data_IF_268419025026
#
_entry.id   IF_268419025026
#
_cell.length_a   1.000
_cell.length_b   1.000
_cell.length_c   1.000
_cell.angle_alpha   90.00
_cell.angle_beta   90.00
_cell.angle_gamma   90.00
#
_symmetry.space_group_name_H-M   'P 1'
#
loop_
_entity.id
_entity.type
_entity.pdbx_description
1 polymer ?
#
# COMPACT_ATOMS: atom_id res chain seq x y z
N UNK A 1 12.91 22.36 75.86
CA UNK A 1 13.48 21.65 75.34
C UNK A 1 12.64 21.61 74.65
N UNK A 2 11.87 21.96 73.74
CA UNK A 2 10.69 21.20 71.97
C UNK A 2 11.26 20.75 70.92
N UNK A 3 11.18 19.58 70.85
CA UNK A 3 11.93 19.04 70.03
C UNK A 3 11.04 18.68 68.99
N UNK A 4 11.50 19.76 67.75
CA UNK A 4 10.69 19.49 66.19
C UNK A 4 11.07 18.60 65.32
N UNK A 5 9.81 17.59 64.85
CA UNK A 5 9.94 16.64 64.23
C UNK A 5 10.01 17.14 62.69
N UNK A 6 10.69 17.07 61.70
CA UNK A 6 10.97 17.28 60.93
C UNK A 6 10.47 16.53 59.81
N UNK A 7 9.31 16.77 59.19
CA UNK A 7 8.92 15.75 58.13
C UNK A 7 9.38 15.57 57.08
N UNK A 8 9.97 14.56 56.65
CA UNK A 8 10.57 14.24 55.14
C UNK A 8 9.51 13.97 54.46
N UNK A 9 9.71 15.06 53.18
CA UNK A 9 8.47 14.68 51.86
C UNK A 9 9.03 14.76 51.22
N UNK A 10 8.20 12.91 51.12
CA UNK A 10 8.50 11.66 49.72
C UNK A 10 7.60 12.16 48.39
N UNK A 11 8.34 12.67 47.81
CA UNK A 11 8.27 13.15 46.38
C UNK A 11 8.09 11.60 45.35
N UNK A 12 6.90 11.15 45.57
CA UNK A 12 6.50 10.43 44.54
C UNK A 12 6.12 10.87 43.14
N UNK A 13 7.51 10.57 42.14
CA UNK A 13 7.74 10.74 40.95
C UNK A 13 6.60 9.59 39.90
N UNK A 14 5.16 10.13 39.83
CA UNK A 14 4.58 9.10 39.25
C UNK A 14 5.03 9.35 37.83
N UNK A 15 5.68 8.37 37.01
CA UNK A 15 5.98 8.05 35.39
C UNK A 15 4.54 7.77 34.79
N UNK A 16 3.84 8.68 34.31
CA UNK A 16 2.99 8.91 33.88
C UNK A 16 3.80 8.13 31.81
N UNK A 17 3.56 6.47 32.25
CA UNK A 17 3.71 5.84 31.04
C UNK A 17 3.33 6.87 30.03
N UNK A 18 3.30 7.08 28.84
CA UNK A 18 3.11 7.26 27.69
C UNK A 18 2.66 6.18 27.22
N UNK A 19 1.43 5.87 27.13
CA UNK A 19 1.01 4.73 26.35
C UNK A 19 0.87 5.33 25.15
N UNK A 20 1.83 4.90 24.23
CA UNK A 20 1.84 5.46 22.60
C UNK A 20 0.03 4.34 22.30
N UNK A 21 -0.70 5.12 21.69
CA UNK A 21 -2.02 5.08 21.18
C UNK A 21 -1.43 3.55 20.41
N UNK A 22 -1.86 1.94 20.66
CA UNK A 22 -1.97 0.96 19.96
C UNK A 22 -2.58 0.99 18.74
N UNK A 23 -1.31 1.10 17.58
CA UNK A 23 -2.07 1.40 16.13
C UNK A 23 -3.39 0.53 15.86
N UNK A 24 -5.05 0.86 15.75
CA UNK A 24 -5.72 0.59 15.23
C UNK A 24 -5.47 -0.84 14.03
N UNK A 25 -5.16 -2.24 14.73
CA UNK A 25 -5.09 -3.08 14.06
C UNK A 25 -5.81 -3.09 12.26
N UNK A 26 -5.30 -3.17 11.06
CA UNK A 26 -6.07 -3.07 10.15
C UNK A 26 -6.96 -4.46 10.11
N UNK A 27 -8.61 -3.97 9.72
CA UNK A 27 -9.35 -4.92 9.26
C UNK A 27 -9.20 -5.37 8.24
N UNK A 28 -9.81 -6.47 8.16
CA UNK A 28 -9.68 -7.33 6.62
C UNK A 28 -10.97 -6.79 6.36
N UNK A 29 -10.80 -6.41 5.04
CA UNK A 29 -12.06 -5.76 4.22
C UNK A 29 -12.23 -4.37 4.09
N UNK A 30 -11.72 -3.84 5.50
CA UNK A 30 -11.53 -2.39 5.83
C UNK A 30 -11.28 -1.69 4.79
N UNK A 31 -12.23 -0.01 4.06
CA UNK A 31 -11.99 0.81 2.92
C UNK A 31 -12.11 1.83 3.23
N UNK A 32 -10.80 2.69 3.13
CA UNK A 32 -11.54 4.59 2.58
C UNK A 32 -12.03 4.70 1.59
N UNK A 33 -13.19 5.19 1.52
CA UNK A 33 -13.91 5.73 0.87
C UNK A 33 -13.99 7.34 0.87
N UNK A 34 -13.49 7.74 1.80
CA UNK A 34 -12.99 9.66 1.82
C UNK A 34 -14.71 10.14 1.80
N UNK A 35 -15.92 9.76 1.93
CA UNK A 35 -17.10 10.48 1.93
C UNK A 35 -17.65 10.42 3.03
N UNK A 36 -16.86 10.87 4.60
CA UNK A 36 -16.45 11.96 5.30
C UNK A 36 -16.39 13.23 5.39
N UNK A 37 -16.11 13.52 4.10
CA UNK A 37 -15.38 14.51 4.06
C UNK A 37 -13.54 14.65 4.38
N UNK A 38 -13.06 13.90 4.69
CA UNK A 38 -12.41 13.76 5.69
C UNK A 38 -10.65 12.99 5.01
N UNK A 39 -9.66 13.07 5.32
CA UNK A 39 -8.24 12.24 4.54
C UNK A 39 -8.44 10.94 4.94
N UNK A 40 -9.06 10.29 5.81
CA UNK A 40 -8.90 9.14 6.96
C UNK A 40 -7.91 8.84 7.29
N UNK A 41 -6.73 10.32 8.01
CA UNK A 41 -5.93 10.33 8.70
C UNK A 41 -4.62 9.66 7.48
N UNK A 42 -5.29 10.08 6.15
CA UNK A 42 -4.02 9.78 5.34
C UNK A 42 -3.21 11.39 5.41
N UNK A 43 -1.57 11.43 5.61
CA UNK A 43 -1.12 12.67 5.54
C UNK A 43 0.27 12.66 4.80
N UNK A 44 0.97 13.80 4.90
CA UNK A 44 2.25 13.74 3.77
C UNK A 44 3.24 14.51 4.70
N UNK A 45 4.50 14.64 4.84
CA UNK A 45 5.72 15.33 5.69
C UNK A 45 6.11 13.79 6.96
N UNK A 46 6.50 14.43 7.50
CA UNK A 46 7.54 13.23 8.30
C UNK A 46 8.94 13.16 8.24
N UNK A 47 9.58 13.68 7.65
CA UNK A 47 11.14 13.38 7.82
C UNK A 47 11.58 14.15 9.32
N UNK A 48 12.92 14.33 9.14
CA UNK A 48 13.68 15.30 10.49
C UNK A 48 13.45 16.23 10.26
N UNK A 49 12.82 16.99 9.58
CA UNK A 49 12.66 18.36 9.39
C UNK A 49 11.01 18.37 9.81
N UNK A 50 10.41 17.40 9.82
CA UNK A 50 8.84 17.02 10.16
C UNK A 50 8.07 19.06 9.09
N UNK A 51 8.18 19.36 8.50
CA UNK A 51 8.00 20.54 7.31
C UNK A 51 6.86 19.79 6.69
N UNK A 52 5.59 19.88 6.78
CA UNK A 52 4.67 19.61 5.83
C UNK A 52 4.65 20.13 4.41
N UNK A 53 3.79 19.67 3.40
CA UNK A 53 4.28 20.14 2.10
C UNK A 53 3.79 21.28 2.02
N UNK A 54 3.92 22.48 0.97
CA UNK A 54 2.88 23.71 1.14
C UNK A 54 1.71 23.36 0.38
N UNK A 55 0.77 21.76 -0.02
CA UNK A 55 -0.56 20.95 -0.59
C UNK A 55 -0.18 19.81 0.29
N UNK A 56 -0.93 19.81 1.45
CA UNK A 56 -0.98 18.43 2.13
C UNK A 56 -2.03 17.32 0.98
N UNK A 57 -2.48 16.40 1.58
CA UNK A 57 -3.90 15.59 1.21
C UNK A 57 -4.99 16.53 1.26
N UNK A 58 -5.46 16.32 0.31
CA UNK A 58 -6.86 17.01 0.80
C UNK A 58 -7.96 15.80 0.20
N UNK A 59 -9.26 16.02 0.82
CA UNK A 59 -10.48 15.83 0.34
C UNK A 59 -11.22 16.19 -1.05
N UNK A 60 -11.21 15.88 -2.11
CA UNK A 60 -12.08 16.14 -3.02
C UNK A 60 -13.59 15.55 -3.08
N UNK A 61 -14.44 17.10 -2.84
CA UNK A 61 -15.71 16.27 -2.70
C UNK A 61 -16.82 15.56 -4.20
N UNK A 62 -16.20 15.43 -5.01
CA UNK A 62 -16.87 15.42 -6.33
C UNK A 62 -15.77 14.61 -7.28
N UNK A 63 -16.37 13.59 -8.41
CA UNK A 63 -15.32 13.67 -9.20
C UNK A 63 -14.62 12.02 -9.41
N UNK A 64 -14.84 11.15 -7.95
CA UNK A 64 -14.04 10.23 -7.68
C UNK A 64 -14.69 8.89 -9.06
N UNK A 65 -14.70 7.73 -8.66
CA UNK A 65 -14.85 6.72 -9.49
C UNK A 65 -16.28 6.36 -10.03
N UNK A 66 -16.67 7.06 -8.86
CA UNK A 66 -18.35 6.76 -8.63
C UNK A 66 -19.10 8.02 -9.44
N UNK A 67 -18.65 8.58 -9.94
CA UNK A 67 -18.80 10.07 -10.34
C UNK A 67 -19.06 10.64 -9.87
N UNK A 68 -20.53 11.86 -9.90
CA UNK A 68 -20.90 13.09 -9.27
C UNK A 68 -20.96 12.76 -8.08
N UNK A 69 -20.89 13.80 -6.66
CA UNK A 69 -20.62 13.46 -5.36
C UNK A 69 -20.18 12.55 -4.69
N UNK A 70 -18.87 11.72 -5.61
CA UNK A 70 -18.31 10.86 -4.88
C UNK A 70 -16.79 11.67 -4.59
N UNK A 71 -16.55 11.38 -3.46
CA UNK A 71 -15.33 11.67 -2.65
C UNK A 71 -14.22 10.93 -3.23
N UNK A 72 -13.27 11.92 -3.02
CA UNK A 72 -11.82 11.38 -3.30
C UNK A 72 -10.46 12.02 -2.37
N UNK A 73 -9.48 10.84 -1.97
CA UNK A 73 -8.06 11.76 -1.74
C UNK A 73 -7.09 11.79 -2.99
N UNK A 74 -6.92 13.51 -2.71
CA UNK A 74 -6.06 13.97 -3.39
C UNK A 74 -4.51 14.13 -2.74
N UNK A 75 -3.46 13.46 -3.64
CA UNK A 75 -2.28 14.02 -3.44
C UNK A 75 -1.65 14.74 -4.39
N UNK A 76 -0.83 15.57 -4.16
CA UNK A 76 0.04 16.77 -5.04
C UNK A 76 1.30 16.78 -4.60
N UNK A 77 2.10 17.06 -5.28
CA UNK A 77 3.33 16.94 -5.65
C UNK A 77 4.07 18.15 -6.54
N UNK A 78 5.08 18.79 -6.16
CA UNK A 78 5.61 20.29 -6.99
C UNK A 78 6.59 19.81 -7.65
N UNK A 79 7.46 18.65 -7.18
CA UNK A 79 8.53 18.18 -8.08
C UNK A 79 9.85 18.90 -7.96
N UNK A 80 9.89 20.51 -7.34
CA UNK A 80 10.34 21.08 -6.98
C UNK A 80 11.66 20.70 -6.04
N UNK A 81 12.57 21.77 -5.58
CA UNK A 81 13.63 21.15 -3.99
C UNK A 81 12.53 21.47 -2.69
N UNK A 82 12.65 20.71 -1.53
CA UNK A 82 12.25 21.16 -0.58
C UNK A 82 10.66 20.24 -0.33
N UNK A 83 9.78 20.66 0.68
CA UNK A 83 8.65 19.85 1.40
C UNK A 83 7.92 19.83 -0.14
N UNK A 84 7.41 18.63 -0.01
CA UNK A 84 6.27 18.48 -1.30
C UNK A 84 6.91 18.19 -2.27
N UNK A 85 8.17 18.14 -2.84
CA UNK A 85 8.72 17.46 -4.15
C UNK A 85 8.43 16.17 -4.32
N UNK A 86 7.91 15.52 -3.44
CA UNK A 86 8.34 14.11 -3.83
C UNK A 86 6.52 13.55 -3.37
N UNK A 87 6.05 12.92 -4.47
CA UNK A 87 4.51 12.65 -4.46
C UNK A 87 4.48 11.53 -3.23
N UNK A 88 4.35 11.58 -1.79
CA UNK A 88 4.10 10.48 -1.11
C UNK A 88 3.21 10.80 -0.05
N UNK A 89 2.26 9.90 0.18
CA UNK A 89 0.91 10.08 1.26
C UNK A 89 1.93 9.15 2.75
N UNK A 90 1.27 8.79 3.53
CA UNK A 90 0.95 7.77 4.78
C UNK A 90 -0.07 7.74 6.13
N UNK A 91 -0.36 6.41 6.37
CA UNK A 91 -0.96 6.86 7.36
C UNK A 91 -0.69 5.73 8.63
N UNK A 92 0.06 6.37 9.62
CA UNK A 92 0.05 5.52 10.77
C UNK A 92 -1.08 5.41 11.80
N UNK A 93 -2.37 5.09 11.52
CA UNK A 93 -3.38 5.48 12.60
C UNK A 93 -4.10 3.92 11.89
N UNK A 94 -5.28 4.11 11.54
CA UNK A 94 -5.98 2.77 10.56
C UNK A 94 -5.05 1.91 10.01
N UNK A 95 -4.33 2.14 9.18
CA UNK A 95 -3.13 1.43 8.40
C UNK A 95 -1.61 0.50 9.35
N UNK A 96 -1.89 0.61 10.51
CA UNK A 96 -0.89 0.32 11.18
C UNK A 96 -1.02 -0.89 12.16
N UNK A 97 -0.24 -2.08 12.11
CA UNK A 97 -0.38 -3.00 12.73
C UNK A 97 0.16 -4.39 12.13
N UNK A 98 -0.55 -5.82 12.78
CA UNK A 98 0.06 -6.54 11.98
C UNK A 98 -1.11 -7.56 11.04
N UNK A 99 -0.50 -7.23 9.37
CA UNK A 99 -1.09 -7.54 8.91
C UNK A 99 -1.43 -9.35 8.37
N UNK A 100 -0.17 -10.00 9.32
CA UNK A 100 -0.27 -11.31 8.95
C UNK A 100 -1.21 -12.32 10.11
N UNK A 101 -1.32 -11.65 10.86
CA UNK A 101 -2.69 -12.00 11.77
C UNK A 101 -4.02 -11.33 11.19
N UNK A 102 -3.68 -10.72 11.06
CA UNK A 102 -4.56 -9.49 10.16
C UNK A 102 -5.77 -10.62 8.67
N UNK A 103 -4.44 -11.48 7.91
CA UNK A 103 -5.44 -12.04 7.17
C UNK A 103 -4.66 -11.21 5.55
N UNK A 104 -4.16 -10.13 5.81
CA UNK A 104 -3.86 -8.88 4.87
C UNK A 104 -2.98 -9.74 3.93
N UNK A 105 -3.46 -9.95 2.14
CA UNK A 105 -2.30 -10.26 1.71
C UNK A 105 -2.07 -8.94 0.15
N UNK A 106 -3.18 -8.09 0.54
CA UNK A 106 -2.83 -6.96 -0.69
C UNK A 106 -3.64 -5.92 -0.28
N UNK A 107 -3.71 -4.63 -1.00
CA UNK A 107 -4.70 -3.93 -1.04
C UNK A 107 -4.85 -3.35 -2.34
N UNK A 108 -5.61 -3.28 -3.07
CA UNK A 108 -6.52 -2.55 -4.05
C UNK A 108 -7.02 -0.85 -3.26
N UNK A 109 -7.33 -0.24 -4.86
CA UNK A 109 -7.33 0.99 -4.53
C UNK A 109 -7.63 1.47 -6.19
N UNK A 110 -8.87 2.43 -5.74
CA UNK A 110 -9.10 3.30 -7.13
C UNK A 110 -8.20 4.76 -7.84
N UNK A 111 -7.20 4.44 -8.46
CA UNK A 111 -6.41 5.72 -9.35
C UNK A 111 -6.54 6.20 -10.20
N UNK A 112 -6.60 7.67 -10.51
CA UNK A 112 -6.54 8.48 -11.95
C UNK A 112 -5.36 9.84 -11.08
N UNK A 113 -4.64 9.43 -12.60
CA UNK A 113 -3.68 10.79 -12.74
C UNK A 113 -4.39 11.67 -13.07
N UNK A 114 -4.08 12.77 -12.45
CA UNK A 114 -5.02 14.24 -12.49
C UNK A 114 -3.52 15.14 -13.32
N UNK A 115 -2.20 14.84 -13.27
CA UNK A 115 -1.19 15.55 -13.60
C UNK A 115 -1.10 15.42 -14.88
N UNK A 116 -0.05 15.93 -15.48
CA UNK A 116 0.87 15.98 -17.05
C UNK A 116 1.81 14.68 -17.36
N UNK A 117 2.41 13.74 -15.71
CA UNK A 117 3.72 13.10 -16.26
C UNK A 117 2.97 11.25 -15.97
N UNK A 118 3.67 10.73 -16.07
CA UNK A 118 3.44 8.90 -15.44
C UNK A 118 3.56 9.19 -14.41
N UNK A 119 3.04 8.45 -13.42
CA UNK A 119 3.32 7.82 -12.13
C UNK A 119 3.40 6.46 -12.07
N UNK A 120 4.82 5.91 -11.47
CA UNK A 120 4.91 4.44 -11.01
C UNK A 120 4.78 4.51 -9.32
N UNK A 121 3.21 4.52 -9.28
CA UNK A 121 3.39 4.34 -7.64
C UNK A 121 3.16 2.94 -6.57
N UNK A 122 3.56 2.92 -5.35
CA UNK A 122 4.04 1.88 -4.50
C UNK A 122 3.85 1.96 -3.17
N UNK A 123 3.22 0.59 -2.65
CA UNK A 123 3.50 0.87 -1.04
C UNK A 123 4.31 0.57 -0.71
N UNK A 124 4.72 1.10 0.55
CA UNK A 124 6.20 0.84 1.65
C UNK A 124 5.31 0.64 3.21
N UNK A 125 5.93 -0.59 3.36
CA UNK A 125 4.96 -1.18 5.31
C UNK A 125 6.57 -0.30 5.87
N UNK A 126 6.42 0.00 6.96
CA UNK A 126 7.27 0.74 7.84
C UNK A 126 7.07 0.09 9.25
N UNK A 127 7.97 -0.41 9.83
CA UNK A 127 8.33 -0.99 11.12
C UNK A 127 9.42 0.30 11.92
N UNK A 128 8.52 1.08 12.62
CA UNK A 128 9.18 2.37 13.50
C UNK A 128 9.87 0.88 15.04
N UNK A 129 11.27 1.58 15.09
CA UNK A 129 11.68 1.28 16.80
C UNK A 129 11.92 2.34 17.53
N UNK A 130 12.74 2.09 18.76
CA UNK A 130 12.79 3.61 19.63
C UNK A 130 13.68 4.65 18.88
N UNK A 131 14.73 4.44 17.84
CA UNK A 131 15.46 4.51 17.01
C UNK A 131 15.37 5.23 15.98
N UNK A 132 14.16 4.68 15.39
CA UNK A 132 14.04 5.12 13.72
C UNK A 132 13.73 3.84 13.16
N UNK A 133 13.20 3.49 11.80
CA UNK A 133 12.68 2.37 11.07
C UNK A 133 13.49 1.00 11.54
N UNK A 134 12.95 0.03 11.84
CA UNK A 134 13.62 -1.14 12.41
C UNK A 134 13.69 -2.63 10.78
N UNK A 135 12.21 -2.25 10.13
CA UNK A 135 11.83 -2.66 8.92
C UNK A 135 11.19 -2.97 7.99
N UNK A 136 11.72 -2.08 6.68
CA UNK A 136 11.04 -1.35 5.39
C UNK A 136 10.25 -2.08 4.18
N UNK A 137 9.86 -2.26 3.78
CA UNK A 137 9.37 -3.51 2.86
C UNK A 137 8.54 -2.36 1.97
N UNK A 138 9.11 -2.56 0.34
CA UNK A 138 8.51 -1.88 -0.60
C UNK A 138 7.48 -2.89 -1.59
N UNK A 139 6.68 -2.71 -2.11
CA UNK A 139 5.69 -3.47 -3.28
C UNK A 139 6.84 -3.24 -4.73
N UNK A 140 7.45 -4.61 -5.23
CA UNK A 140 8.63 -4.82 -6.29
C UNK A 140 7.44 -4.20 -7.49
N UNK A 141 6.30 -4.91 -7.86
CA UNK A 141 5.26 -4.11 -8.83
C UNK A 141 4.82 -2.94 -8.59
N UNK A 142 5.24 -2.27 -9.57
CA UNK A 142 4.95 -0.61 -9.52
C UNK A 142 3.59 -0.69 -9.64
N UNK A 143 2.27 0.34 -9.57
CA UNK A 143 1.27 0.77 -10.34
C UNK A 143 1.60 1.56 -11.23
N UNK A 144 2.00 1.49 -12.55
CA UNK A 144 1.97 2.58 -13.74
C UNK A 144 0.74 3.11 -13.91
N UNK A 145 0.88 4.76 -13.45
CA UNK A 145 -0.80 5.29 -13.69
C UNK A 145 -0.09 6.40 -14.86
N UNK A 146 -0.65 6.05 -16.25
CA UNK A 146 -0.29 7.20 -17.39
C UNK A 146 -1.47 8.37 -16.36
N UNK A 147 -0.82 9.59 -17.20
CA UNK A 147 -1.41 10.74 -16.94
C UNK A 147 -2.98 10.46 -18.20
N UNK A 148 -3.28 11.18 -18.11
CA UNK A 148 -4.97 11.49 -18.62
C UNK A 148 -5.26 10.12 -18.45
N UNK A 149 -5.34 8.76 -17.80
CA UNK A 149 -6.04 7.35 -17.40
C UNK A 149 -7.26 8.09 -16.56
N UNK A 150 -7.80 7.32 -17.04
CA UNK A 150 -9.41 7.61 -15.81
C UNK A 150 -9.62 6.83 -14.74
N UNK A 151 -10.11 6.66 -14.24
CA UNK A 151 -10.50 5.72 -12.47
C UNK A 151 -10.00 4.22 -12.97
N UNK A 152 -9.02 3.99 -12.52
CA UNK A 152 -8.31 2.38 -12.97
C UNK A 152 -8.29 1.64 -11.53
N UNK A 153 -8.50 0.59 -11.01
CA UNK A 153 -8.54 -0.13 -10.22
C UNK A 153 -6.94 -0.54 -9.75
N UNK A 154 -6.29 -0.64 -8.86
CA UNK A 154 -4.87 -1.35 -9.23
C UNK A 154 -4.71 -2.33 -7.70
N UNK A 155 -4.29 -2.98 -7.52
CA UNK A 155 -3.96 -4.19 -6.60
C UNK A 155 -2.19 -4.59 -6.50
N UNK A 156 -1.89 -4.45 -4.92
CA UNK A 156 -0.47 -4.47 -4.63
C UNK A 156 -0.55 -5.63 -3.94
N UNK A 157 -0.02 -6.57 -4.56
CA UNK A 157 0.35 -7.95 -3.54
C UNK A 157 1.92 -7.61 -2.30
N UNK A 158 1.03 -7.96 -1.39
CA UNK A 158 1.34 -8.21 0.38
C UNK A 158 2.36 -9.53 0.77
N UNK A 159 2.09 -10.01 -0.62
CA UNK A 159 2.64 -11.89 -0.43
C UNK A 159 4.40 -11.74 -0.23
N UNK A 160 5.64 -12.37 0.77
CA UNK A 160 6.80 -11.77 0.69
C UNK A 160 7.21 -11.58 -0.12
N UNK A 161 7.17 -12.44 -1.44
CA UNK A 161 7.68 -12.71 -2.82
C UNK A 161 7.36 -11.44 -3.75
N UNK A 162 6.36 -10.31 -3.23
CA UNK A 162 5.90 -9.67 -3.65
C UNK A 162 6.38 -7.91 -3.21
N UNK A 163 7.92 -8.27 -1.87
CA UNK A 163 7.65 -7.04 -1.22
C UNK A 163 9.30 -7.29 -1.36
N UNK A 164 10.28 -6.14 -1.48
CA UNK A 164 11.68 -5.94 -1.88
C UNK A 164 11.36 -5.46 -0.44
N UNK A 165 12.60 -6.15 0.52
CA UNK A 165 12.80 -5.52 2.07
C UNK A 165 14.41 -4.59 1.78
N UNK A 166 13.53 -3.29 1.94
CA UNK A 166 15.17 -1.99 1.67
C UNK A 166 15.27 -2.01 3.46
N UNK A 167 15.18 -2.58 4.11
CA UNK A 167 15.78 -2.82 5.65
C UNK A 167 15.28 -3.74 6.18
N UNK A 168 15.66 -4.45 6.81
CA UNK A 168 15.01 -5.61 8.17
C UNK A 168 14.97 -6.86 7.48
N UNK A 169 13.30 -7.43 7.33
CA UNK A 169 12.55 -8.55 6.68
C UNK A 169 11.30 -8.14 6.20
N UNK A 170 10.89 -8.73 5.00
CA UNK A 170 9.66 -8.21 4.84
C UNK A 170 8.48 -8.84 5.66
N UNK A 171 8.67 -9.78 6.17
CA UNK A 171 8.04 -10.53 7.37
C UNK A 171 7.77 -9.45 8.84
N UNK A 172 9.17 -8.98 9.23
CA UNK A 172 9.10 -8.30 10.30
C UNK A 172 8.26 -6.75 9.78
N UNK A 173 8.06 -6.29 8.55
CA UNK A 173 7.79 -5.00 8.14
C UNK A 173 6.09 -5.54 8.17
N UNK A 174 5.56 -6.89 8.25
CA UNK A 174 4.42 -6.70 7.72
C UNK A 174 3.74 -7.43 9.24
N UNK A 175 4.82 -7.82 10.23
CA UNK A 175 4.11 -8.24 11.40
C UNK A 175 3.87 -7.27 12.75
N UNK A 176 4.50 -6.28 12.14
CA UNK A 176 3.85 -4.54 12.99
C UNK A 176 4.64 -3.39 12.38
N UNK A 177 3.62 -2.94 11.36
CA UNK A 177 3.44 -1.68 10.26
C UNK A 177 3.39 -1.04 11.41
N UNK A 178 4.36 0.17 11.58
CA UNK A 178 3.61 1.32 12.14
C UNK A 178 2.99 2.12 11.07
N UNK A 179 3.52 2.69 9.94
CA UNK A 179 3.20 3.12 8.53
C UNK A 179 3.05 2.75 7.79
N UNK A 180 1.64 2.78 6.76
CA UNK A 180 1.68 2.37 5.88
C UNK A 180 2.04 4.00 4.68
N UNK A 181 2.99 3.57 3.71
CA UNK A 181 3.51 4.74 2.85
C UNK A 181 2.96 4.37 1.46
N UNK A 182 2.01 5.45 0.46
CA UNK A 182 1.61 5.35 -0.76
C UNK A 182 2.93 6.40 -1.45
N UNK A 183 3.48 5.81 -2.01
CA UNK A 183 4.45 6.82 -3.09
C UNK A 183 4.75 6.66 -4.59
N UNK A 184 5.35 7.77 -5.08
CA UNK A 184 5.85 7.69 -6.24
C UNK A 184 7.28 7.21 -6.18
N UNK A 185 7.65 6.01 -7.19
CA UNK A 185 8.99 5.22 -7.40
C UNK A 185 8.81 4.59 -9.11
N UNK A 186 9.90 5.01 -9.68
CA UNK A 186 10.17 4.21 -10.71
C UNK A 186 10.84 2.69 -10.43
N UNK A 187 11.65 3.21 -9.08
CA UNK A 187 12.37 1.68 -8.64
C UNK A 187 11.83 1.29 -7.32
N UNK A 188 11.74 0.01 -6.76
CA UNK A 188 11.19 -0.66 -5.69
C UNK A 188 12.22 -0.29 -4.28
N UNK A 189 12.51 1.29 -4.45
CA UNK A 189 13.24 1.42 -3.53
C UNK A 189 12.75 2.75 -2.18
N UNK A 190 12.91 2.41 -0.92
CA UNK A 190 12.55 3.61 -0.09
C UNK A 190 13.60 3.36 0.99
N UNK A 191 13.73 5.11 1.21
CA UNK A 191 14.92 5.41 2.14
C UNK A 191 15.53 6.43 2.19
N UNK A 192 16.92 6.75 3.29
CA UNK A 192 17.80 7.69 3.43
C UNK A 192 18.78 8.09 2.74
N UNK A 193 19.27 6.79 2.04
CA UNK A 193 20.50 6.63 1.25
C UNK A 193 20.92 6.22 -0.31
N UNK A 194 20.35 7.20 -1.30
CA UNK A 194 20.33 6.97 -2.53
C UNK A 194 19.35 6.48 -3.40
N UNK A 195 18.45 5.68 -2.25
CA UNK A 195 17.32 4.95 -2.38
C UNK A 195 15.99 6.13 -2.53
N UNK A 196 16.08 7.00 -3.11
CA UNK A 196 15.17 8.63 -2.24
C UNK A 196 13.96 8.24 -3.46
N UNK A 197 13.05 8.51 -3.29
CA UNK A 197 11.76 8.35 -3.97
C UNK A 197 11.93 9.87 -5.19
N UNK A 198 12.04 10.07 -6.34
CA UNK A 198 12.67 10.95 -7.49
C UNK A 198 11.69 11.97 -6.57
N UNK A 199 11.65 13.36 -6.52
CA UNK A 199 11.40 14.44 -6.92
C UNK A 199 10.21 14.49 -8.44
N UNK A 200 8.90 14.47 -8.33
CA UNK A 200 7.93 14.76 -9.63
C UNK A 200 7.10 15.94 -9.42
N UNK A 201 6.50 16.85 -10.08
CA UNK A 201 5.54 17.33 -10.91
C UNK A 201 4.41 16.55 -10.77
N UNK A 202 3.29 16.08 -9.63
CA UNK A 202 2.55 15.28 -9.91
C UNK A 202 1.12 15.12 -8.94
N UNK A 203 -0.15 15.36 -9.83
CA UNK A 203 -1.29 15.20 -9.34
C UNK A 203 -2.18 13.35 -9.53
N UNK A 204 -2.73 13.30 -8.29
CA UNK A 204 -3.47 12.31 -8.24
C UNK A 204 -4.18 12.09 -7.56
N UNK A 205 -5.93 11.06 -8.18
CA UNK A 205 -6.72 11.40 -7.13
C UNK A 205 -6.64 9.12 -6.53
N UNK A 206 -6.69 9.59 -5.24
CA UNK A 206 -7.10 8.01 -4.81
C UNK A 206 -8.17 7.87 -3.99
N UNK A 207 -8.72 6.94 -4.32
CA UNK A 207 -10.11 6.25 -3.45
C UNK A 207 -10.37 4.80 -3.51
N UNK A 208 -10.91 4.51 -2.70
CA UNK A 208 -11.61 2.78 -2.27
C UNK A 208 -10.03 1.90 -1.59
N UNK A 209 -9.47 2.81 -1.43
CA UNK A 209 -8.28 1.76 -0.49
C UNK A 209 -8.99 0.68 0.79
N UNK A 210 -8.64 -0.62 -0.12
CA UNK A 210 -9.44 -1.62 0.55
C UNK A 210 -8.35 -2.68 0.88
N UNK A 211 -8.30 -3.45 2.48
CA UNK A 211 -7.15 -4.47 2.55
C UNK A 211 -8.04 -5.87 2.03
N UNK A 212 -7.51 -6.08 1.39
CA UNK A 212 -7.64 -7.60 0.58
C UNK A 212 -6.93 -8.89 1.38
N UNK A 213 -7.59 -10.36 1.64
CA UNK A 213 -7.27 -11.26 2.06
C UNK A 213 -6.53 -12.61 0.54
N UNK A 214 -6.20 -13.65 1.29
CA UNK A 214 -5.82 -14.44 0.32
C UNK A 214 -6.41 -14.75 -0.85
N UNK A 215 -7.73 -14.78 -0.31
CA UNK A 215 -9.21 -14.83 -1.19
C UNK A 215 -10.00 -13.80 -2.26
N UNK A 216 -9.47 -13.09 -1.78
CA UNK A 216 -9.56 -11.06 -2.21
C UNK A 216 -9.42 -10.54 -3.48
N UNK A 217 -8.17 -11.47 -4.17
CA UNK A 217 -7.82 -11.73 -5.55
C UNK A 217 -8.72 -12.76 -6.31
N UNK A 218 -9.72 -12.55 -7.15
CA UNK A 218 -10.52 -13.10 -8.28
C UNK A 218 -11.84 -13.62 -7.45
N UNK A 219 -12.50 -12.85 -6.71
CA UNK A 219 -13.80 -12.62 -6.07
C UNK A 219 -14.54 -11.83 -7.97
N UNK A 220 -14.76 -12.62 -8.58
CA UNK A 220 -15.32 -12.47 -10.03
C UNK A 220 -16.40 -11.15 -10.00
N UNK A 221 -16.46 -10.70 -10.79
CA UNK A 221 -18.31 -9.59 -11.14
C UNK A 221 -19.15 -10.49 -11.08
N UNK A 222 -19.62 -10.40 -9.41
CA UNK A 222 -21.02 -10.40 -8.67
C UNK A 222 -21.76 -10.11 -9.78
N UNK A 223 -22.15 -10.52 -10.86
CA UNK A 223 -23.47 -9.90 -12.02
C UNK A 223 -24.32 -8.86 -11.26
N UNK A 224 -24.53 -7.55 -11.76
CA UNK A 224 -25.39 -6.46 -11.42
C UNK A 224 -26.49 -7.87 -12.17
N UNK A 225 -27.56 -8.09 -10.43
CA UNK A 225 -28.62 -8.53 -10.16
C UNK A 225 -30.04 -7.84 -11.08
N UNK A 226 -30.48 -8.34 -12.06
CA UNK A 226 -30.98 -7.53 -13.19
C UNK A 226 -32.54 -7.39 -11.91
N UNK A 227 -33.33 -6.36 -11.37
CA UNK A 227 -34.60 -6.19 -11.04
C UNK A 227 -35.53 -7.09 -12.14
N UNK A 228 -35.42 -8.09 -11.84
CA UNK A 228 -36.62 -9.31 -12.38
C UNK A 228 -37.97 -9.42 -11.46
N UNK A 229 -38.96 -8.97 -12.46
CA UNK A 229 -40.35 -8.63 -11.83
C UNK A 229 -40.82 -10.01 -11.73
N UNK A 230 -41.99 -9.40 -11.26
CA UNK A 230 -43.07 -10.84 -10.56
C UNK A 230 -44.01 -10.85 -11.89
N UNK A 231 -43.88 -12.87 -11.99
CA UNK A 231 -44.71 -13.28 -12.99
C UNK A 231 -44.06 -14.85 -13.21
N UNK A 232 -45.12 -15.67 -13.25
CA UNK A 232 -45.44 -16.68 -13.93
C UNK A 232 -45.26 -18.04 -13.74
N UNK A 233 -46.39 -18.59 -13.14
CA UNK A 233 -46.51 -20.34 -13.09
C UNK A 233 -46.09 -21.02 -14.29
N UNK A 234 -45.32 -22.48 -14.30
CA UNK A 234 -45.92 -23.25 -15.27
C UNK A 234 -44.33 -24.18 -15.86
N UNK A 235 -44.70 -25.45 -15.69
CA UNK A 235 -43.46 -26.17 -16.65
C UNK A 235 -42.67 -27.15 -16.54
N UNK A 236 -43.57 -28.27 -16.14
CA UNK A 236 -43.20 -29.23 -15.60
C UNK A 236 -42.32 -29.80 -16.87
N UNK A 237 -40.72 -31.01 -16.84
CA UNK A 237 -40.61 -31.72 -17.62
C UNK A 237 -39.48 -31.54 -18.10
N UNK A 238 -39.19 -32.97 -18.35
CA UNK A 238 -37.46 -33.15 -19.52
C UNK A 238 -36.70 -33.66 -18.74
N UNK A 239 -36.18 -35.59 -19.24
CA UNK A 239 -35.20 -36.17 -18.36
C UNK A 239 -34.27 -35.98 -20.09
N UNK A 240 -32.97 -36.47 -19.19
CA UNK A 240 -32.07 -37.03 -20.29
C UNK A 240 -31.04 -36.06 -20.62
N UNK A 241 -29.63 -36.43 -20.31
CA UNK A 241 -28.98 -37.61 -20.58
C UNK A 241 -27.36 -37.52 -21.09
N UNK A 242 -26.64 -38.60 -20.67
CA UNK A 242 -25.32 -38.01 -21.46
C UNK A 242 -24.53 -37.03 -20.91
N UNK A 243 -23.12 -37.33 -21.15
CA UNK A 243 -21.94 -38.33 -21.08
C UNK A 243 -21.28 -38.18 -22.01
N UNK A 244 -19.94 -37.69 -21.32
CA UNK A 244 -18.82 -36.91 -22.03
C UNK A 244 -17.19 -36.79 -20.49
N UNK A 245 -16.85 -38.17 -20.69
CA UNK A 245 -15.34 -37.75 -19.59
C UNK A 245 -14.37 -37.15 -21.17
N UNK A 246 -13.50 -36.35 -20.74
CA UNK A 246 -12.36 -35.22 -21.51
C UNK A 246 -11.25 -36.40 -20.95
N UNK A 247 -10.39 -36.89 -22.25
CA UNK A 247 -9.12 -37.26 -21.58
C UNK A 247 -8.00 -36.41 -21.18
N UNK A 248 -7.24 -36.39 -20.52
CA UNK A 248 -6.24 -35.12 -20.17
C UNK A 248 -5.12 -35.46 -21.20
N UNK A 249 -4.73 -35.03 -22.00
CA UNK A 249 -3.34 -34.84 -22.77
C UNK A 249 -1.70 -34.95 -21.90
N UNK A 250 -1.48 -35.98 -21.78
CA UNK A 250 -0.30 -36.75 -21.14
C UNK A 250 1.16 -35.80 -21.68
N UNK A 251 1.70 -35.38 -20.53
CA UNK A 251 2.86 -34.88 -21.15
C UNK A 251 4.08 -35.15 -22.02
N UNK A 252 4.54 -33.98 -22.46
CA UNK A 252 5.83 -33.51 -23.37
C UNK A 252 6.61 -33.48 -22.34
N UNK A 253 7.06 -34.32 -22.20
CA UNK A 253 8.77 -34.41 -22.35
C UNK A 253 9.99 -33.39 -23.41
N UNK A 254 10.44 -32.72 -23.07
CA UNK A 254 11.71 -32.06 -23.92
C UNK A 254 12.81 -32.43 -23.30
N UNK A 255 13.46 -33.71 -23.67
CA UNK A 255 15.23 -33.10 -23.99
C UNK A 255 15.82 -32.32 -24.15
N UNK A 256 17.00 -32.23 -23.50
CA UNK A 256 18.21 -31.65 -24.05
C UNK A 256 18.40 -30.51 -24.93
N UNK A 257 19.48 -30.25 -24.33
CA UNK A 257 20.10 -28.62 -24.83
C UNK A 257 21.61 -27.90 -23.88
N UNK A 258 22.56 -28.83 -23.50
CA UNK A 258 23.56 -28.07 -22.84
C UNK A 258 24.16 -27.43 -24.16
N UNK A 259 24.45 -26.14 -23.81
CA UNK A 259 26.16 -25.73 -24.26
C UNK A 259 26.89 -24.29 -24.07
N UNK A 260 27.90 -25.08 -23.87
CA UNK A 260 28.85 -23.58 -23.71
C UNK A 260 28.61 -22.61 -22.83
N UNK A 261 29.70 -22.69 -21.92
CA UNK A 261 31.46 -21.65 -21.30
C UNK A 261 31.78 -20.89 -22.33
N UNK A 262 31.84 -19.84 -22.06
CA UNK A 262 32.08 -18.33 -22.47
C UNK A 262 33.40 -17.94 -21.82
N UNK A 263 33.83 -18.17 -21.22
CA UNK A 263 35.03 -17.12 -19.78
C UNK A 263 35.71 -16.50 -21.53
N UNK A 264 35.97 -14.74 -21.54
CA UNK A 264 36.52 -13.92 -21.80
C UNK A 264 37.26 -13.04 -20.85
N UNK A 265 38.13 -13.11 -20.74
CA UNK A 265 39.45 -12.44 -19.69
C UNK A 265 39.50 -11.24 -20.62
N UNK A 266 39.65 -9.95 -20.42
CA UNK A 266 40.66 -9.06 -21.01
C UNK A 266 41.28 -8.29 -20.18
N UNK A 267 42.15 -8.65 -19.47
CA UNK A 267 43.03 -6.76 -18.82
C UNK A 267 43.10 -6.11 -20.39
N UNK A 268 43.44 -4.90 -19.47
CA UNK A 268 43.98 -4.01 -20.55
C UNK A 268 45.16 -3.24 -19.40
N UNK A 269 46.40 -3.36 -18.94
CA UNK A 269 47.70 -2.46 -18.09
C UNK A 269 47.91 -1.07 -19.68
N UNK A 270 47.89 0.24 -19.01
CA UNK A 270 48.47 0.96 -19.37
C UNK A 270 48.69 2.09 -18.69
N UNK A 271 49.56 2.67 -17.55
CA UNK A 271 50.18 3.26 -17.76
C UNK A 271 50.00 4.58 -18.58
N UNK A 272 50.39 6.29 -17.72
CA UNK A 272 51.12 6.04 -16.67
C UNK A 272 50.37 7.33 -16.11
#
# INVERSE_FOLDING_TARGET
>A
MRRSKVLLAMVVMTVCALTAPAGATPILGQVDTFEDGSTAGWGAGGGPMQAAPPVPPGNVTDGGPGGAGDNYLQLTSIGLAGPGSRLTAFNDAQWAGDYVAAGITGISMDIRNLGNADVVLRLALVTLGSVGPTDVAVTFDGATVPTGAGWTRYTFSLSPGALNATLGSAAGALSEVSALRLFHNPAPLFGPSGQSVPPIAASVGIDNIHALGANGGNGGNGGNGGNGGNGGNGGNGGNGGNGGTVPEPSTLALLGGALAVGATRRRHTTRR
#
